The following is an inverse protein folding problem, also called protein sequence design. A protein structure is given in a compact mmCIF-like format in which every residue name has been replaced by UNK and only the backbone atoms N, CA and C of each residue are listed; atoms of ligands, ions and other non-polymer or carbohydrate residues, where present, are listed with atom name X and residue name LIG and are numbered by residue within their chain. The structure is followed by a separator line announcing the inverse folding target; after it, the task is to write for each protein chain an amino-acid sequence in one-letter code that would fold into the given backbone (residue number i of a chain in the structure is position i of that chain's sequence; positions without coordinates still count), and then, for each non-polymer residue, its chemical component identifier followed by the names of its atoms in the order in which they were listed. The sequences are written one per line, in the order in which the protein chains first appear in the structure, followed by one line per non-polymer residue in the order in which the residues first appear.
data_IF_304310123537
#
_entry.id   IF_304310123537
#
_cell.length_a   1.000
_cell.length_b   1.000
_cell.length_c   1.000
_cell.angle_alpha   90.00
_cell.angle_beta   90.00
_cell.angle_gamma   90.00
#
_symmetry.space_group_name_H-M   'P 1'
#
loop_
_entity.id
_entity.type
_entity.pdbx_description
1 polymer ?
#
# COMPACT_ATOMS: atom_id res chain seq x y z
N UNK A 1 -17.31 1.72 -10.93
CA UNK A 1 -17.10 3.31 -11.02
C UNK A 1 -18.14 4.26 -9.88
N UNK A 2 -18.59 3.68 -9.17
CA UNK A 2 -19.75 4.27 -7.95
C UNK A 2 -18.96 4.64 -6.49
N UNK A 3 -17.69 3.87 -6.27
CA UNK A 3 -16.78 4.48 -5.26
C UNK A 3 -16.51 5.48 -5.05
N UNK A 4 -15.84 6.02 -6.22
CA UNK A 4 -15.34 7.87 -6.06
C UNK A 4 -16.45 8.67 -5.48
N UNK A 5 -17.60 8.88 -5.98
CA UNK A 5 -18.75 9.69 -5.65
C UNK A 5 -19.05 8.88 -4.18
N UNK A 6 -19.38 7.81 -3.17
CA UNK A 6 -19.17 7.59 -2.59
C UNK A 6 -18.40 7.99 -1.36
N UNK A 7 -17.25 7.80 -1.83
CA UNK A 7 -16.04 8.12 -0.38
C UNK A 7 -15.79 9.61 -0.79
N UNK A 8 -16.37 10.64 -1.94
CA UNK A 8 -16.98 12.03 -1.66
C UNK A 8 -17.90 12.64 -0.81
N UNK A 9 -19.08 11.83 -0.85
CA UNK A 9 -20.31 12.15 0.47
C UNK A 9 -19.82 11.81 1.92
N UNK A 10 -19.09 11.04 1.82
CA UNK A 10 -18.53 10.24 3.40
C UNK A 10 -17.75 11.15 3.99
N UNK A 11 -16.75 11.27 3.34
CA UNK A 11 -15.61 11.81 3.39
C UNK A 11 -15.66 12.90 2.96
N UNK A 12 -16.30 14.70 3.05
CA UNK A 12 -16.27 15.54 2.61
C UNK A 12 -14.25 16.05 2.70
N UNK A 13 -13.83 16.05 1.41
CA UNK A 13 -12.28 16.24 1.77
C UNK A 13 -11.90 18.08 2.31
N UNK A 14 -11.46 17.89 3.43
CA UNK A 14 -11.55 18.96 4.19
C UNK A 14 -10.91 20.15 3.91
N UNK A 15 -10.10 20.01 2.60
CA UNK A 15 -9.48 20.65 1.54
C UNK A 15 -10.20 21.11 -0.09
N UNK A 16 -11.25 21.58 0.50
CA UNK A 16 -11.60 22.19 -0.89
C UNK A 16 -11.29 23.77 -1.22
N UNK A 17 -10.32 23.86 -1.77
CA UNK A 17 -9.33 24.70 -2.54
C UNK A 17 -8.97 26.13 -1.49
N UNK A 18 -7.85 25.97 -1.29
CA UNK A 18 -7.36 27.22 -0.77
C UNK A 18 -6.49 27.58 -1.43
N UNK A 19 -6.83 29.11 -2.04
CA UNK A 19 -6.00 29.97 -3.31
C UNK A 19 -4.59 29.91 -2.07
N UNK A 20 -4.31 29.75 -0.94
CA UNK A 20 -3.12 29.23 -0.17
C UNK A 20 -2.01 28.33 0.10
N UNK A 21 -3.19 27.57 -0.48
CA UNK A 21 -1.79 26.27 -1.25
C UNK A 21 -0.97 26.45 -2.32
N UNK A 22 -1.75 27.07 -3.38
CA UNK A 22 -0.66 27.42 -4.70
C UNK A 22 0.15 28.41 -3.62
N UNK A 23 0.41 29.36 -3.01
CA UNK A 23 0.89 30.53 -2.39
C UNK A 23 1.82 30.02 -1.33
N UNK A 24 1.77 29.39 -0.87
CA UNK A 24 2.55 28.37 0.42
C UNK A 24 3.51 27.16 -0.22
N UNK A 25 2.95 26.70 -1.37
CA UNK A 25 3.88 25.83 -2.27
C UNK A 25 5.13 26.80 -2.53
N UNK A 26 4.80 28.00 -2.98
CA UNK A 26 5.97 29.24 -3.59
C UNK A 26 6.79 29.17 -2.84
N UNK A 27 6.17 29.74 -1.59
CA UNK A 27 7.00 29.98 -0.69
C UNK A 27 8.28 29.05 0.09
N UNK A 28 7.25 28.36 -0.03
CA UNK A 28 8.11 26.49 0.40
C UNK A 28 9.41 26.34 -0.88
N UNK A 29 9.12 26.68 -2.09
CA UNK A 29 10.00 26.00 -3.23
C UNK A 29 10.63 27.11 -2.91
N UNK A 30 10.56 28.43 -3.04
CA UNK A 30 11.54 29.33 -2.99
C UNK A 30 12.71 29.02 -1.60
N UNK A 31 12.32 28.68 -0.59
CA UNK A 31 12.73 28.57 0.84
C UNK A 31 13.51 27.40 0.37
N UNK A 32 13.29 26.01 -0.41
CA UNK A 32 14.07 25.14 0.18
C UNK A 32 15.13 25.22 -1.51
N UNK A 33 14.83 26.40 -2.72
CA UNK A 33 16.35 26.47 -2.93
C UNK A 33 16.54 25.83 -4.17
N UNK A 34 17.71 26.04 -5.32
CA UNK A 34 18.02 25.41 -6.23
C UNK A 34 18.15 23.88 -5.74
N UNK A 35 17.67 22.84 -6.64
CA UNK A 35 18.24 21.39 -6.79
C UNK A 35 19.42 21.24 -6.42
N UNK A 36 19.97 20.81 -5.41
CA UNK A 36 21.20 19.74 -5.21
C UNK A 36 21.43 18.91 -6.15
N UNK A 37 22.89 18.90 -6.43
CA UNK A 37 23.50 17.56 -7.25
C UNK A 37 23.11 16.32 -6.80
N UNK A 38 22.63 16.29 -5.31
CA UNK A 38 22.22 14.80 -5.06
C UNK A 38 20.76 14.68 -5.00
N UNK A 39 20.07 15.56 -4.94
CA UNK A 39 17.97 15.07 -5.48
C UNK A 39 18.46 15.31 -6.82
N UNK A 40 18.92 15.85 -7.70
CA UNK A 40 19.04 15.75 -9.40
C UNK A 40 19.12 14.09 -9.62
N UNK A 41 20.18 13.63 -8.74
CA UNK A 41 20.51 12.21 -9.02
C UNK A 41 19.38 11.38 -8.50
N UNK A 42 19.01 11.49 -6.82
CA UNK A 42 17.83 10.72 -6.54
C UNK A 42 16.46 10.56 -7.98
N UNK A 43 16.56 12.14 -8.11
CA UNK A 43 15.51 12.18 -8.91
C UNK A 43 15.18 11.16 -10.25
N UNK A 44 16.92 11.55 -10.74
CA UNK A 44 16.94 9.99 -11.71
C UNK A 44 16.96 8.94 -11.47
N UNK A 45 17.15 8.27 -10.49
CA UNK A 45 16.84 6.94 -10.11
C UNK A 45 15.74 6.35 -10.03
N UNK A 46 14.49 7.52 -9.27
CA UNK A 46 13.16 7.31 -9.12
C UNK A 46 12.50 7.24 -10.71
N UNK A 47 12.57 8.20 -11.25
CA UNK A 47 12.44 7.95 -13.27
C UNK A 47 12.73 7.10 -13.59
N UNK A 48 13.93 6.42 -13.50
CA UNK A 48 14.39 4.92 -13.83
C UNK A 48 13.89 3.88 -13.64
N UNK A 49 13.57 3.88 -12.27
CA UNK A 49 12.97 2.66 -11.19
C UNK A 49 11.77 2.75 -12.13
N UNK A 50 10.80 3.85 -12.08
CA UNK A 50 9.60 4.03 -12.94
C UNK A 50 9.30 3.33 -14.30
N UNK A 51 10.65 3.85 -15.22
CA UNK A 51 10.48 2.94 -16.33
C UNK A 51 10.92 1.79 -16.51
N UNK A 52 11.69 1.18 -15.13
CA UNK A 52 11.85 -0.27 -15.19
C UNK A 52 10.28 -0.99 -14.94
N UNK A 53 9.82 -0.74 -14.34
CA UNK A 53 8.71 -0.75 -13.16
C UNK A 53 7.55 -1.36 -14.74
N UNK A 54 7.52 -0.35 -15.58
CA UNK A 54 6.89 -0.07 -16.81
C UNK A 54 6.94 -1.09 -17.88
N UNK A 55 8.09 -0.74 -18.27
CA UNK A 55 8.84 -1.72 -19.22
C UNK A 55 9.78 -3.09 -18.86
N UNK A 56 9.95 -3.08 -17.55
CA UNK A 56 10.34 -4.70 -17.51
C UNK A 56 9.44 -5.65 -16.85
N UNK A 57 8.08 -5.26 -16.28
CA UNK A 57 7.50 -6.10 -16.24
C UNK A 57 7.33 -7.87 -16.54
N UNK A 58 7.77 -7.82 -17.40
CA UNK A 58 7.74 -9.09 -18.44
C UNK A 58 8.84 -9.89 -18.22
N UNK A 59 10.11 -9.16 -17.81
CA UNK A 59 11.26 -10.06 -17.30
C UNK A 59 11.98 -9.73 -15.87
N UNK A 60 11.28 -8.79 -15.48
CA UNK A 60 12.26 -8.37 -13.94
C UNK A 60 10.58 -8.35 -12.80
N UNK A 61 10.73 -8.78 -11.33
CA UNK A 61 9.96 -8.69 -10.57
C UNK A 61 9.80 -7.38 -10.31
N UNK A 62 8.46 -6.89 -9.35
CA UNK A 62 9.03 -5.54 -8.68
C UNK A 62 9.54 -5.31 -7.75
N UNK A 63 9.94 -6.14 -7.09
CA UNK A 63 11.12 -6.90 -5.81
C UNK A 63 12.44 -6.30 -6.44
N UNK A 64 12.85 -6.78 -7.82
CA UNK A 64 14.36 -7.52 -7.93
C UNK A 64 14.48 -6.01 -8.30
N UNK A 65 13.57 -5.05 -8.80
CA UNK A 65 13.40 -3.28 -9.30
C UNK A 65 14.15 -2.93 -8.39
N UNK A 66 13.05 -2.62 -7.38
CA UNK A 66 13.10 -2.20 -5.91
C UNK A 66 14.82 -2.10 -5.27
N UNK A 67 15.07 -3.78 -5.14
CA UNK A 67 16.67 -3.67 -4.37
C UNK A 67 17.36 -3.34 -5.72
N UNK A 68 17.19 -3.59 -6.63
CA UNK A 68 19.01 -3.00 -7.60
C UNK A 68 18.64 -1.45 -7.60
N UNK A 69 17.38 -0.63 -7.48
CA UNK A 69 17.33 0.73 -7.06
C UNK A 69 17.67 0.91 -5.72
N UNK A 70 17.74 0.85 -4.46
CA UNK A 70 18.60 0.83 -3.02
C UNK A 70 19.80 0.40 -2.95
N UNK A 71 20.13 -0.23 -4.07
CA UNK A 71 21.76 -0.37 -3.89
C UNK A 71 22.64 0.21 -4.83
N UNK A 72 21.66 0.99 -5.87
CA UNK A 72 22.14 1.48 -6.82
C UNK A 72 22.56 3.25 -5.95
N UNK A 73 21.13 3.46 -5.43
CA UNK A 73 21.51 4.45 -4.44
C UNK A 73 22.30 4.55 -2.88
N UNK A 74 22.57 3.56 -2.50
CA UNK A 74 23.73 2.99 -1.61
C UNK A 74 25.06 3.58 -2.66
N UNK A 75 25.43 2.66 -3.19
CA UNK A 75 26.76 2.70 -4.54
C UNK A 75 27.07 4.52 -4.48
N UNK A 76 26.31 5.25 -5.35
CA UNK A 76 26.12 6.38 -5.49
C UNK A 76 26.07 7.39 -4.16
N UNK A 77 26.25 7.08 -3.49
CA UNK A 77 26.21 7.55 -1.33
C UNK A 77 25.20 8.69 -1.41
N UNK A 78 23.82 8.14 -2.10
CA UNK A 78 22.73 9.37 -2.05
C UNK A 78 22.06 8.77 -1.07
N UNK A 79 22.05 7.65 0.38
CA UNK A 79 21.72 7.45 1.15
C UNK A 79 22.61 6.25 1.69
N UNK A 80 22.62 6.60 3.54
CA UNK A 80 23.49 6.28 3.95
C UNK A 80 23.08 4.67 4.22
N UNK A 81 23.98 3.52 4.69
CA UNK A 81 23.46 2.13 5.16
C UNK A 81 22.22 2.81 6.75
N UNK A 82 23.04 3.67 7.85
CA UNK A 82 22.54 4.35 8.61
C UNK A 82 21.52 4.85 8.24
N UNK A 83 20.95 5.79 7.42
CA UNK A 83 19.73 5.82 7.28
C UNK A 83 18.60 5.04 6.50
N UNK A 84 19.31 4.28 5.98
CA UNK A 84 18.09 2.78 6.29
C UNK A 84 17.80 2.25 7.51
N UNK A 85 18.67 1.48 8.37
CA UNK A 85 18.71 1.03 9.34
C UNK A 85 17.80 2.30 10.67
N UNK A 86 18.28 3.23 10.45
CA UNK A 86 17.51 4.22 11.34
C UNK A 86 15.92 4.96 10.84
N UNK A 87 14.99 4.07 9.80
CA UNK A 87 14.53 4.27 9.26
C UNK A 87 12.85 3.36 9.89
N UNK A 88 12.68 4.31 11.21
CA UNK A 88 11.67 3.23 12.14
C UNK A 88 10.59 3.05 11.48
N UNK A 89 9.88 3.86 10.63
CA UNK A 89 8.59 3.62 10.25
C UNK A 89 8.94 3.05 8.67
N UNK A 90 9.84 2.59 8.28
CA UNK A 90 9.69 1.69 6.86
C UNK A 90 9.88 -0.53 7.85
N UNK A 91 10.68 0.06 9.14
CA UNK A 91 10.76 -1.25 9.84
C UNK A 91 9.79 -1.68 10.59
N UNK A 92 8.55 -0.53 10.60
CA UNK A 92 7.47 -0.70 11.56
C UNK A 92 6.42 -1.57 10.85
N UNK A 93 6.45 -0.75 9.58
CA UNK A 93 5.65 -1.22 8.30
C UNK A 93 5.85 -2.60 8.09
N UNK A 94 7.58 -2.92 7.63
CA UNK A 94 7.57 -4.00 7.45
C UNK A 94 7.39 -5.10 8.53
N UNK A 95 7.85 -5.08 9.59
CA UNK A 95 7.35 -6.42 11.04
C UNK A 95 5.66 -5.94 11.19
N UNK A 96 4.99 -5.22 10.78
CA UNK A 96 3.45 -5.55 10.67
C UNK A 96 3.05 -6.07 9.76
N UNK A 97 3.38 -5.77 8.34
CA UNK A 97 3.10 -7.06 7.17
C UNK A 97 3.49 -8.49 7.29
N UNK A 98 4.95 -8.48 7.94
CA UNK A 98 5.56 -9.73 7.85
C UNK A 98 4.32 -10.64 8.95
N UNK A 99 4.42 -10.24 10.33
CA UNK A 99 2.97 -10.81 11.17
C UNK A 99 1.59 -10.51 10.73
N UNK A 100 1.44 -9.85 10.19
CA UNK A 100 0.13 -10.05 9.37
C UNK A 100 -0.02 -11.96 8.47
N UNK A 101 1.60 -11.27 7.88
CA UNK A 101 1.40 -12.74 6.40
C UNK A 101 1.59 -13.68 6.79
N UNK A 102 2.36 -13.72 8.38
CA UNK A 102 2.45 -14.76 9.17
C UNK A 102 1.66 -15.31 9.51
N UNK A 103 0.46 -14.87 9.97
CA UNK A 103 -0.75 -15.16 10.87
C UNK A 103 -1.61 -15.82 9.72
N UNK A 104 -1.71 -15.12 8.24
CA UNK A 104 -2.67 -15.51 7.48
C UNK A 104 -2.01 -16.66 6.72
N UNK A 105 -0.82 -16.81 6.97
CA UNK A 105 -0.45 -18.27 6.32
C UNK A 105 -0.48 -19.27 7.10
N UNK A 106 -0.23 -19.06 8.45
CA UNK A 106 -0.83 -20.06 9.64
C UNK A 106 -1.92 -20.68 9.67
N UNK A 107 -2.91 -19.43 9.37
CA UNK A 107 -4.69 -19.82 9.43
C UNK A 107 -4.86 -20.34 8.53
N UNK A 108 -4.06 -20.29 7.17
CA UNK A 108 -4.18 -21.05 5.92
C UNK A 108 -3.98 -22.71 6.14
N UNK A 109 -2.39 -22.76 6.67
CA UNK A 109 -1.82 -24.32 6.87
C UNK A 109 -2.74 -24.77 7.70
N UNK A 110 -3.01 -24.21 8.92
CA UNK A 110 -4.41 -24.94 10.23
C UNK A 110 -5.48 -25.32 9.10
N UNK A 111 -5.89 -25.30 7.58
CA UNK A 111 -7.01 -25.58 6.41
C UNK A 111 -7.90 -24.82 7.53
N UNK A 112 -7.60 -24.02 8.16
CA UNK A 112 -9.34 -23.18 8.51
C UNK A 112 -10.23 -22.57 7.83
N UNK A 113 -9.64 -21.82 6.35
CA UNK A 113 -9.94 -21.47 5.64
C UNK A 113 -10.65 -22.31 4.49
N UNK A 114 -9.77 -23.32 4.41
CA UNK A 114 -10.45 -24.27 3.70
C UNK A 114 -11.83 -25.22 4.19
N UNK A 115 -12.08 -25.13 5.58
CA UNK A 115 -12.92 -25.58 6.82
C UNK A 115 -14.30 -24.68 6.40
N UNK A 116 -13.78 -23.43 6.95
CA UNK A 116 -14.70 -22.10 7.00
C UNK A 116 -15.25 -22.20 5.39
N UNK A 117 -14.60 -22.48 4.74
CA UNK A 117 -15.26 -22.58 2.89
C UNK A 117 -16.06 -23.17 2.81
N UNK A 118 -15.87 -24.48 3.25
CA UNK A 118 -16.75 -25.88 3.34
C UNK A 118 -18.09 -25.42 4.23
N UNK A 119 -17.41 -25.09 5.78
CA UNK A 119 -18.94 -24.57 6.10
C UNK A 119 -19.88 -24.08 6.05
N UNK A 120 -19.10 -22.55 5.39
CA UNK A 120 -20.65 -21.43 4.42
C UNK A 120 -20.72 -22.45 3.12
N UNK A 121 -20.10 -23.58 2.16
CA UNK A 121 -20.78 -23.81 0.81
C UNK A 121 -21.52 -24.74 1.15
N UNK A 122 -21.50 -25.88 2.49
CA UNK A 122 -22.57 -26.43 2.76
C UNK A 122 -23.79 -25.74 3.53
N UNK A 123 -23.90 -24.46 4.05
CA UNK A 123 -24.91 -23.98 4.39
C UNK A 123 -25.98 -22.86 3.63
N UNK A 124 -24.83 -23.10 1.98
CA UNK A 124 -25.36 -22.03 1.10
C UNK A 124 -25.30 -22.60 -0.25
N UNK A 125 -24.98 -24.19 -0.38
CA UNK A 125 -24.81 -25.01 -1.26
C UNK A 125 -26.45 -25.34 -2.21
N UNK A 126 -27.74 -24.16 -1.69
CA UNK A 126 -28.95 -24.25 -2.20
C UNK A 126 -29.47 -22.62 -2.40
N UNK A 127 -28.99 -21.77 -2.58
CA UNK A 127 -29.46 -20.24 -2.48
C UNK A 127 -28.64 -19.91 -3.48
N UNK A 128 -29.21 -18.66 -4.38
CA UNK A 128 -29.23 -17.73 -5.33
C UNK A 128 -27.96 -16.73 -4.68
N UNK A 129 -27.16 -17.01 -6.31
CA UNK A 129 -25.90 -16.13 -6.00
C UNK A 129 -26.19 -14.94 -5.14
N UNK A 130 -27.08 -13.98 -5.37
CA UNK A 130 -27.31 -12.55 -5.06
C UNK A 130 -27.36 -12.73 -3.42
N UNK A 131 -28.07 -13.80 -2.88
CA UNK A 131 -28.23 -14.14 -1.29
C UNK A 131 -26.91 -14.18 -0.64
N UNK A 132 -26.22 -15.36 -1.12
CA UNK A 132 -24.93 -15.46 -0.82
C UNK A 132 -24.32 -14.27 -0.58
N UNK A 133 -24.17 -13.40 -1.59
CA UNK A 133 -23.33 -12.31 -1.78
C UNK A 133 -23.73 -11.32 -0.41
N UNK A 134 -25.32 -11.15 -0.20
CA UNK A 134 -25.59 -10.21 0.89
C UNK A 134 -25.52 -11.09 2.17
N UNK A 135 -25.78 -12.13 2.33
CA UNK A 135 -24.80 -12.94 3.24
C UNK A 135 -23.44 -12.64 4.09
N UNK A 136 -22.84 -12.79 2.84
CA UNK A 136 -21.07 -12.75 3.29
C UNK A 136 -21.06 -11.57 3.97
N UNK A 137 -21.47 -10.32 2.72
CA UNK A 137 -21.20 -8.83 3.23
C UNK A 137 -22.24 -8.82 5.20
N UNK A 138 -22.72 -9.07 5.31
CA UNK A 138 -23.37 -9.08 6.90
C UNK A 138 -22.50 -9.69 7.55
N UNK A 139 -21.96 -11.49 7.28
CA UNK A 139 -21.32 -11.88 8.47
C UNK A 139 -19.89 -11.26 8.51
N UNK A 140 -19.19 -10.80 7.04
CA UNK A 140 -17.89 -9.66 7.20
C UNK A 140 -18.05 -8.91 7.84
N UNK A 141 -19.21 -7.76 7.94
CA UNK A 141 -19.21 -6.62 9.02
C UNK A 141 -19.65 -7.46 10.53
N UNK A 142 -20.57 -8.08 10.80
CA UNK A 142 -20.33 -8.48 12.17
C UNK A 142 -18.95 -9.23 12.73
N UNK A 143 -18.40 -10.27 11.72
CA UNK A 143 -16.93 -10.21 12.00
C UNK A 143 -15.94 -9.07 12.51
N UNK A 144 -16.20 -8.01 11.41
CA UNK A 144 -15.41 -6.85 11.70
C UNK A 144 -15.75 -6.21 13.13
N UNK A 145 -17.22 -5.96 13.43
CA UNK A 145 -17.81 -5.20 14.43
C UNK A 145 -17.26 -6.21 15.58
N UNK A 146 -17.44 -7.23 15.83
CA UNK A 146 -16.94 -7.95 17.01
C UNK A 146 -15.47 -8.18 17.09
N UNK A 147 -14.36 -7.83 15.81
CA UNK A 147 -13.51 -7.91 16.29
C UNK A 147 -12.96 -6.17 16.40
N UNK A 148 -13.49 -5.41 16.01
CA UNK A 148 -13.10 -3.92 16.14
C UNK A 148 -13.55 -3.59 17.50
N UNK A 149 -14.13 -4.49 18.41
CA UNK A 149 -14.62 -3.99 20.02
C UNK A 149 -13.84 -4.59 20.70
#
# INVERSE_FOLDING_TARGET
MLVPWLAYVLYPPVLKSGDQVPRWAETELQAMGPLCSREKRMLGLMVGALVLWIFGGDYIDAAMVGYSVVALMLLLRIISWDDIVSNKAAWNVFFWLASLITLATGLNNTGFISWFGKLLAGSLSGYSPTIVMVALIVVFYLLRYLFVR
#
